data_IF_833851486085
#
_entry.id   IF_833851486085
#
_cell.length_a   1.000
_cell.length_b   1.000
_cell.length_c   1.000
_cell.angle_alpha   90.00
_cell.angle_beta   90.00
_cell.angle_gamma   90.00
#
_symmetry.space_group_name_H-M   'P 1'
#
loop_
_entity.id
_entity.type
_entity.pdbx_description
1 polymer ?
#
# COMPACT_ATOMS: atom_id res chain seq x y z
N UNK A 1 28.89 -11.09 -14.24
CA UNK A 1 28.37 -11.87 -13.01
C UNK A 1 27.85 -10.37 -12.40
N UNK A 2 26.58 -10.44 -12.48
CA UNK A 2 25.03 -9.45 -11.91
C UNK A 2 25.67 -9.19 -10.61
N UNK A 3 26.35 -8.43 -10.21
CA UNK A 3 26.78 -8.46 -8.34
C UNK A 3 25.65 -8.06 -8.12
N UNK A 4 24.94 -8.65 -7.07
CA UNK A 4 23.50 -8.39 -6.20
C UNK A 4 23.25 -6.87 -5.91
N UNK A 5 22.42 -5.91 -6.24
CA UNK A 5 21.73 -5.71 -5.83
C UNK A 5 21.39 -5.25 -5.19
N UNK A 6 21.96 -4.16 -4.11
CA UNK A 6 21.19 -4.28 -2.48
C UNK A 6 20.05 -3.41 -2.78
N UNK A 7 19.14 -4.88 -2.34
CA UNK A 7 17.64 -4.20 -1.81
C UNK A 7 17.78 -3.16 -1.09
N UNK A 8 16.42 -1.69 -1.43
CA UNK A 8 15.90 -1.05 -0.79
C UNK A 8 14.83 -1.56 0.18
N UNK A 9 15.39 -1.00 1.63
CA UNK A 9 14.99 -1.66 2.74
C UNK A 9 13.44 -0.73 2.91
N UNK A 10 12.36 -1.82 2.75
CA UNK A 10 10.82 -1.24 2.77
C UNK A 10 9.93 -1.45 3.63
N UNK A 11 9.10 -0.53 4.20
CA UNK A 11 8.36 -0.84 5.49
C UNK A 11 6.56 -1.09 4.83
N UNK A 12 5.97 -2.20 4.81
CA UNK A 12 4.57 -2.16 4.72
C UNK A 12 3.55 -1.58 5.42
N UNK A 13 2.82 -0.71 5.64
CA UNK A 13 1.76 -0.27 6.10
C UNK A 13 0.04 -1.05 5.93
N UNK A 14 -0.03 -1.27 7.09
CA UNK A 14 -1.50 -2.45 6.87
C UNK A 14 -2.53 -1.50 7.50
N UNK A 15 -3.82 -1.97 7.82
CA UNK A 15 -4.74 -2.63 8.96
C UNK A 15 -6.04 -3.09 9.08
N UNK A 16 -6.00 -4.07 8.04
CA UNK A 16 -6.95 -5.00 7.50
C UNK A 16 -6.37 -6.11 7.15
N UNK A 17 -7.04 -7.42 6.45
CA UNK A 17 -6.81 -8.26 5.95
C UNK A 17 -5.29 -9.03 5.28
N UNK A 18 -4.33 -8.21 4.64
CA UNK A 18 -3.22 -7.84 4.67
C UNK A 18 -3.04 -8.34 3.03
N UNK A 19 -3.91 -9.08 2.01
CA UNK A 19 -3.77 -9.38 1.12
C UNK A 19 -2.43 -9.06 -0.14
N UNK A 20 -2.83 -7.20 0.03
CA UNK A 20 -1.77 -6.53 -0.96
C UNK A 20 -0.65 -7.25 -0.17
N UNK A 21 -0.05 -6.82 1.50
CA UNK A 21 1.60 -7.03 2.03
C UNK A 21 1.75 -8.82 1.61
N UNK A 22 0.96 -9.72 1.58
CA UNK A 22 1.36 -11.15 0.92
C UNK A 22 1.39 -11.09 -0.03
N UNK A 23 1.10 -10.57 -1.48
CA UNK A 23 1.35 -10.54 -2.62
C UNK A 23 3.18 -9.43 -2.59
N UNK A 24 3.21 -8.24 -1.86
CA UNK A 24 3.97 -7.39 -2.11
C UNK A 24 5.69 -8.12 -1.21
N UNK A 25 5.48 -9.18 -0.07
CA UNK A 25 6.11 -10.20 0.93
C UNK A 25 6.88 -11.15 -0.63
N UNK A 26 5.94 -11.75 -1.06
CA UNK A 26 6.10 -12.76 -2.38
C UNK A 26 6.92 -11.71 -3.37
N UNK A 27 6.87 -10.83 -3.93
CA UNK A 27 7.36 -10.14 -5.12
C UNK A 27 8.76 -10.13 -4.08
N UNK A 28 8.84 -9.68 -2.75
CA UNK A 28 10.30 -9.20 -2.08
C UNK A 28 11.18 -10.14 -2.17
N UNK A 29 10.67 -11.23 -2.29
CA UNK A 29 11.52 -12.28 -2.65
C UNK A 29 12.22 -12.57 -3.64
N UNK A 30 11.53 -12.57 -4.88
CA UNK A 30 12.23 -12.63 -6.64
C UNK A 30 13.61 -11.57 -6.58
N UNK A 31 14.29 -12.60 -7.46
CA UNK A 31 15.98 -11.75 -7.59
C UNK A 31 15.90 -10.43 -7.80
N UNK A 32 14.64 -10.55 -8.94
CA UNK A 32 14.60 -9.32 -9.53
C UNK A 32 13.93 -8.12 -8.78
N UNK A 33 13.40 -8.09 -7.52
CA UNK A 33 12.44 -7.29 -6.87
C UNK A 33 14.13 -6.29 -6.42
N UNK A 34 13.71 -5.36 -6.71
CA UNK A 34 14.80 -3.93 -6.16
C UNK A 34 14.02 -3.67 -4.59
N UNK A 35 13.39 -4.42 -4.05
CA UNK A 35 12.70 -4.01 -2.70
C UNK A 35 12.64 -5.60 -1.87
N UNK A 36 13.45 -5.43 -0.34
CA UNK A 36 13.34 -6.08 0.24
C UNK A 36 12.35 -5.37 1.69
N UNK A 37 11.49 -6.40 2.08
CA UNK A 37 10.40 -6.20 3.74
C UNK A 37 10.95 -6.45 4.62
N UNK A 38 11.66 -5.36 5.60
CA UNK A 38 12.22 -5.07 6.81
C UNK A 38 11.21 -4.61 7.96
N UNK A 39 10.24 -4.10 7.66
CA UNK A 39 9.39 -3.88 9.03
C UNK A 39 7.51 -3.84 8.08
N UNK A 40 6.95 -4.42 9.10
CA UNK A 40 5.42 -4.27 8.94
C UNK A 40 4.87 -3.22 10.21
N UNK A 41 4.33 -2.92 9.66
CA UNK A 41 3.82 -1.28 10.88
C UNK A 41 1.97 -1.49 10.46
N UNK A 42 1.11 -1.34 11.71
CA UNK A 42 0.00 -1.33 12.00
C UNK A 42 -0.76 -0.74 12.98
N UNK A 43 -1.45 0.05 12.29
CA UNK A 43 -2.47 0.85 13.87
C UNK A 43 -3.30 -0.13 14.57
N UNK A 44 -3.72 -1.58 14.56
CA UNK A 44 -4.50 -1.63 15.15
C UNK A 44 -4.18 -3.38 15.29
N UNK A 45 -3.85 -4.05 16.98
CA UNK A 45 -3.25 -5.74 16.67
C UNK A 45 -4.45 -6.74 15.93
N UNK A 46 -5.33 -6.09 15.60
CA UNK A 46 -6.67 -7.07 15.02
C UNK A 46 -6.42 -6.71 13.65
N UNK A 47 -5.34 -6.31 12.79
CA UNK A 47 -5.21 -6.62 11.36
C UNK A 47 -4.68 -8.31 11.17
N UNK A 48 -5.65 -8.91 10.49
CA UNK A 48 -5.05 -10.46 10.09
C UNK A 48 -4.14 -10.21 8.82
N UNK A 49 -3.69 -9.33 8.40
CA UNK A 49 -2.25 -9.19 7.59
C UNK A 49 -1.15 -9.39 8.76
N UNK A 50 -1.05 -9.19 10.29
CA UNK A 50 0.11 -9.44 10.88
C UNK A 50 0.37 -10.60 11.18
N UNK A 51 -0.31 -11.65 10.69
CA UNK A 51 -0.05 -13.05 10.07
C UNK A 51 1.16 -13.42 9.67
N UNK A 52 1.12 -12.72 8.31
CA UNK A 52 2.42 -12.71 6.95
C UNK A 52 3.45 -12.74 7.95
N UNK A 53 3.26 -11.14 8.90
CA UNK A 53 5.01 -10.95 9.73
C UNK A 53 5.72 -12.34 10.23
N UNK A 54 4.62 -13.33 10.58
CA UNK A 54 5.11 -14.19 11.52
C UNK A 54 5.76 -15.28 10.58
N UNK A 55 4.46 -15.39 9.49
CA UNK A 55 5.15 -16.21 8.67
C UNK A 55 6.36 -16.07 7.58
N UNK A 56 6.17 -14.85 8.05
CA UNK A 56 7.71 -14.49 6.86
C UNK A 56 9.02 -14.35 7.58
N UNK A 57 8.33 -14.29 8.95
CA UNK A 57 9.80 -13.93 9.86
C UNK A 57 10.18 -12.40 9.64
N UNK A 58 9.07 -11.12 9.63
CA UNK A 58 9.52 -10.25 9.32
C UNK A 58 9.27 -9.41 10.79
N UNK A 59 9.98 -8.33 10.80
CA UNK A 59 9.59 -7.33 12.37
C UNK A 59 8.19 -6.42 12.28
N UNK A 60 7.76 -6.71 12.54
CA UNK A 60 6.28 -5.99 13.50
C UNK A 60 6.02 -5.14 14.69
N UNK A 61 5.27 -4.03 13.99
CA UNK A 61 5.69 -2.92 15.03
C UNK A 61 3.94 -2.87 15.30
N UNK A 62 3.38 -2.28 16.20
CA UNK A 62 1.46 -1.65 16.31
C UNK A 62 2.16 -0.72 17.21
N UNK A 63 1.05 0.33 16.67
CA UNK A 63 0.94 1.88 16.81
C UNK A 63 0.00 2.33 17.09
N UNK A 64 -0.57 2.70 18.42
CA UNK A 64 -2.00 3.46 18.73
C UNK A 64 -2.07 4.50 18.41
N UNK A 65 -2.96 4.89 17.23
CA UNK A 65 -3.08 5.86 17.10
C UNK A 65 -4.48 7.09 17.32
N UNK A 66 -4.61 6.55 18.66
CA UNK A 66 -5.18 7.33 19.47
C UNK A 66 -4.61 8.80 19.79
N UNK A 67 -2.94 8.09 20.49
CA UNK A 67 -2.35 9.48 20.03
C UNK A 67 -1.93 9.37 19.02
N UNK A 68 -2.80 10.21 17.78
CA UNK A 68 -1.70 10.64 16.73
C UNK A 68 -0.52 10.85 16.22
N UNK A 69 0.22 12.25 17.22
CA UNK A 69 1.69 12.70 17.09
C UNK A 69 2.58 11.56 17.45
N UNK A 70 2.15 10.93 18.60
CA UNK A 70 3.26 10.05 19.05
C UNK A 70 3.31 9.17 18.13
N UNK A 71 2.21 8.61 17.88
CA UNK A 71 2.43 7.43 17.24
C UNK A 71 3.23 7.95 16.00
N UNK A 72 2.91 9.01 15.39
CA UNK A 72 3.64 9.18 13.94
C UNK A 72 5.78 9.34 14.11
N UNK A 73 6.01 10.30 15.50
CA UNK A 73 7.16 10.34 15.97
C UNK A 73 7.74 9.04 16.41
N UNK A 74 7.21 8.34 16.80
CA UNK A 74 7.88 6.87 17.10
C UNK A 74 7.88 5.52 16.08
N UNK A 75 7.04 5.81 14.98
CA UNK A 75 7.44 5.43 13.77
C UNK A 75 8.25 5.70 12.88
N UNK A 76 8.85 7.37 12.97
CA UNK A 76 9.90 8.03 12.82
C UNK A 76 11.01 7.42 12.77
N UNK A 77 10.93 7.18 14.16
CA UNK A 77 12.08 6.96 14.73
C UNK A 77 12.48 5.31 14.63
N UNK A 78 11.56 4.80 14.02
CA UNK A 78 11.93 3.19 13.94
C UNK A 78 12.35 3.06 12.62
N UNK A 79 11.65 4.33 11.41
CA UNK A 79 12.14 3.88 10.32
C UNK A 79 13.49 4.18 10.17
N UNK A 80 14.21 5.34 10.74
CA UNK A 80 15.48 5.82 10.71
C UNK A 80 16.59 5.03 11.18
N UNK A 81 15.67 4.36 12.92
CA UNK A 81 16.90 2.89 13.03
C UNK A 81 17.02 1.89 11.79
N UNK A 82 16.05 1.46 11.67
CA UNK A 82 15.98 0.12 10.77
C UNK A 82 16.76 0.56 8.97
N UNK A 83 16.88 1.96 8.90
CA UNK A 83 17.42 2.20 7.96
C UNK A 83 16.23 2.57 6.55
N UNK A 84 14.73 2.39 6.65
CA UNK A 84 13.99 2.56 5.56
C UNK A 84 13.87 3.44 4.71
N UNK A 85 13.77 3.71 3.57
CA UNK A 85 13.87 4.06 2.91
C UNK A 85 12.88 3.87 1.71
N UNK A 86 11.88 2.96 1.84
CA UNK A 86 10.54 3.45 1.13
C UNK A 86 9.65 2.59 1.76
N UNK A 87 8.36 3.36 1.71
CA UNK A 87 6.87 2.79 1.98
C UNK A 87 6.27 2.17 1.55
N UNK A 88 5.42 1.24 1.71
CA UNK A 88 3.88 0.94 0.81
C UNK A 88 2.91 0.91 1.80
N UNK A 89 1.80 1.37 1.59
CA UNK A 89 0.84 1.08 2.24
C UNK A 89 -0.24 0.60 1.06
N UNK A 90 -0.50 -0.71 2.19
CA UNK A 90 -1.43 -1.86 1.39
C UNK A 90 -2.54 -1.88 2.28
N UNK A 91 -3.64 -1.25 2.09
CA UNK A 91 -5.04 -1.05 3.28
C UNK A 91 -4.28 -0.39 4.04
N UNK A 92 -3.72 0.70 5.22
CA UNK A 92 -3.65 1.54 5.46
C UNK A 92 -4.93 2.33 5.82
N UNK A 93 -5.17 2.58 6.79
CA UNK A 93 -7.08 3.35 7.43
C UNK A 93 -6.59 4.34 8.09
N UNK A 94 -4.85 4.54 7.68
CA UNK A 94 -4.73 6.23 8.79
C UNK A 94 -4.22 7.00 7.65
N UNK A 95 -4.95 8.36 7.47
CA UNK A 95 -4.16 9.79 7.11
C UNK A 95 -2.89 10.13 7.61
N UNK A 96 -1.62 9.99 6.88
CA UNK A 96 -0.31 10.24 7.33
C UNK A 96 -0.56 11.69 7.56
N UNK A 97 0.16 12.36 8.26
CA UNK A 97 0.13 13.70 8.40
C UNK A 97 1.24 14.69 7.44
N UNK A 98 1.09 16.05 7.17
CA UNK A 98 1.67 16.41 6.44
C UNK A 98 3.67 16.46 6.69
N UNK A 99 3.46 16.75 8.23
CA UNK A 99 4.82 16.61 8.81
C UNK A 99 5.36 15.57 8.93
N UNK A 100 4.25 14.22 9.26
CA UNK A 100 5.30 12.51 8.58
C UNK A 100 6.16 12.49 7.76
N UNK A 101 4.61 12.61 6.10
CA UNK A 101 5.11 12.65 4.90
C UNK A 101 6.44 13.46 4.54
N UNK A 102 6.59 15.09 5.18
CA UNK A 102 7.87 15.73 5.19
C UNK A 102 9.00 15.07 5.31
N UNK A 103 8.94 14.40 7.13
CA UNK A 103 9.91 13.90 7.26
C UNK A 103 10.44 12.51 7.10
N UNK A 104 9.34 11.81 6.58
CA UNK A 104 9.87 10.29 5.84
C UNK A 104 11.22 10.68 5.15
N UNK A 105 11.95 9.88 5.55
CA UNK A 105 13.57 9.64 4.30
C UNK A 105 13.16 8.89 3.36
N UNK A 106 12.04 9.02 2.30
CA UNK A 106 11.76 7.94 1.44
C UNK A 106 10.25 7.96 1.02
N UNK A 107 10.28 7.74 -0.04
CA UNK A 107 9.25 7.45 -1.15
C UNK A 107 7.56 6.85 -0.67
N UNK A 108 6.41 7.08 -0.23
CA UNK A 108 5.73 6.56 0.00
C UNK A 108 4.71 6.23 -1.14
N UNK A 109 4.59 5.25 -1.35
CA UNK A 109 3.29 4.83 -2.31
C UNK A 109 1.85 4.24 -1.72
N UNK A 110 0.77 4.38 -2.71
CA UNK A 110 -0.37 4.00 -2.30
C UNK A 110 -1.18 3.44 -2.89
N UNK A 111 -1.67 2.24 -2.74
CA UNK A 111 -2.57 1.60 -3.52
C UNK A 111 -4.09 1.79 -3.53
N UNK A 112 -4.55 2.21 -4.30
CA UNK A 112 -6.17 2.58 -3.95
C UNK A 112 -7.12 1.96 -4.93
N UNK A 113 -8.23 1.44 -4.41
CA UNK A 113 -9.78 0.76 -5.34
C UNK A 113 -10.29 1.43 -6.31
N UNK A 114 -9.65 2.67 -6.77
CA UNK A 114 -10.62 3.53 -8.40
C UNK A 114 -9.10 3.66 -8.97
N UNK A 115 -10.25 4.73 -10.02
CA UNK A 115 -8.96 4.85 -11.11
C UNK A 115 -9.52 6.56 -10.69
N UNK A 116 -8.48 6.79 -9.53
CA UNK A 116 -8.00 8.40 -9.44
C UNK A 116 -8.06 9.10 -10.86
N UNK A 117 -8.36 10.18 -10.39
CA UNK A 117 -8.75 11.13 -9.43
C UNK A 117 -10.49 10.30 -9.18
N UNK A 118 -11.14 9.84 -9.84
CA UNK A 118 -12.65 9.17 -8.85
C UNK A 118 -12.50 8.14 -8.00
N UNK A 119 -13.45 9.02 -7.09
CA UNK A 119 -13.68 8.14 -5.38
C UNK A 119 -12.44 7.97 -5.14
N UNK A 120 -11.57 9.15 -4.77
CA UNK A 120 -11.03 9.44 -3.76
C UNK A 120 -11.57 8.75 -2.20
N UNK A 121 -11.02 8.69 -1.34
CA UNK A 121 -11.61 8.02 -0.05
C UNK A 121 -12.35 6.54 -0.18
N UNK A 122 -13.33 6.54 0.51
CA UNK A 122 -13.66 5.15 1.31
C UNK A 122 -15.00 5.15 0.23
N UNK A 123 -15.11 3.17 0.44
CA UNK A 123 -16.61 2.89 -0.27
C UNK A 123 -16.38 3.25 -1.78
N UNK A 124 -15.42 3.07 -2.89
CA UNK A 124 -15.19 3.16 -3.81
C UNK A 124 -15.90 2.12 -5.05
N UNK A 125 -16.13 0.91 -4.65
CA UNK A 125 -16.76 -0.30 -5.32
C UNK A 125 -17.97 0.45 -5.25
N UNK A 126 -18.82 0.93 -4.21
CA UNK A 126 -20.31 1.27 -4.05
C UNK A 126 -20.18 2.26 -4.78
N UNK A 127 -19.68 3.25 -5.26
CA UNK A 127 -19.48 4.48 -5.60
C UNK A 127 -19.48 3.93 -7.35
N UNK A 128 -18.94 3.44 -7.45
CA UNK A 128 -18.49 3.42 -9.13
C UNK A 128 -20.20 2.28 -9.47
N UNK A 129 -20.50 1.55 -8.33
CA UNK A 129 -21.14 0.61 -9.15
C UNK A 129 -22.76 1.78 -8.82
N UNK A 130 -23.25 2.47 -7.78
CA UNK A 130 -24.21 3.12 -7.87
C UNK A 130 -24.48 4.52 -8.74
N UNK A 131 -23.22 4.72 -9.33
CA UNK A 131 -22.69 5.74 -10.53
C UNK A 131 -22.93 4.81 -11.90
N UNK A 132 -23.25 3.82 -11.84
CA UNK A 132 -23.27 3.11 -13.15
C UNK A 132 -22.43 3.19 -14.14
N UNK A 133 -20.97 3.10 -13.33
CA UNK A 133 -19.68 3.09 -14.67
C UNK A 133 -19.33 2.13 -15.20
N UNK A 134 -18.93 2.59 -16.93
CA UNK A 134 -18.56 1.39 -17.14
C UNK A 134 -17.36 0.92 -16.74
N UNK A 135 -16.43 1.84 -16.35
CA UNK A 135 -15.35 0.91 -16.06
C UNK A 135 -14.64 1.52 -14.35
N UNK A 136 -14.04 0.55 -13.79
CA UNK A 136 -13.53 0.41 -12.19
C UNK A 136 -11.97 0.22 -12.67
N UNK A 137 -11.24 -0.22 -11.26
CA UNK A 137 -10.27 -0.22 -11.36
C UNK A 137 -9.51 0.07 -10.37
N UNK A 138 -8.05 0.38 -10.19
CA UNK A 138 -7.29 0.27 -9.00
C UNK A 138 -6.01 1.38 -9.66
N UNK A 139 -5.38 2.48 -8.58
CA UNK A 139 -4.29 3.24 -8.86
C UNK A 139 -3.00 2.93 -8.31
N UNK A 140 -2.00 2.71 -8.42
CA UNK A 140 -0.68 3.18 -7.63
C UNK A 140 -0.38 4.67 -7.39
N UNK A 141 -0.16 4.92 -6.53
CA UNK A 141 0.15 6.71 -6.82
C UNK A 141 0.91 6.68 -5.71
N UNK A 142 1.56 7.96 -5.44
CA UNK A 142 2.68 8.63 -4.45
C UNK A 142 1.80 8.93 -3.81
N UNK A 143 1.92 9.11 -2.20
CA UNK A 143 0.97 9.56 -1.55
C UNK A 143 1.78 11.18 -1.23
N UNK A 144 1.17 11.89 -0.93
CA UNK A 144 1.01 13.65 -0.94
C UNK A 144 0.01 13.98 0.45
N UNK A 145 0.04 15.22 0.77
CA UNK A 145 -0.39 15.91 2.15
C UNK A 145 -1.65 15.74 2.35
N UNK A 146 -2.54 15.65 0.34
CA UNK A 146 -3.72 15.59 0.37
C UNK A 146 -4.40 14.59 -0.44
N UNK A 147 -5.55 13.72 0.27
CA UNK A 147 -6.00 12.65 -0.02
C UNK A 147 -6.26 11.99 -1.33
N UNK A 148 -4.94 10.98 -1.53
CA UNK A 148 -5.64 10.18 -2.89
C UNK A 148 -5.37 11.25 -4.15
N UNK A 149 -4.31 12.15 -3.87
CA UNK A 149 -4.12 13.37 -4.92
C UNK A 149 -3.02 13.30 -5.95
N UNK A 150 -1.74 12.23 -5.02
CA UNK A 150 -0.64 12.04 -5.15
C UNK A 150 -0.30 11.62 -7.03
N UNK A 151 1.03 12.06 -7.46
CA UNK A 151 0.88 11.64 -9.03
C UNK A 151 0.93 10.14 -8.65
N UNK A 152 0.35 9.63 -10.11
CA UNK A 152 -0.42 8.43 -10.41
C UNK A 152 1.58 7.93 -10.94
N UNK A 153 1.88 6.58 -10.37
CA UNK A 153 2.31 5.50 -11.07
C UNK A 153 1.99 4.73 -12.10
N UNK A 154 0.73 4.14 -11.86
CA UNK A 154 0.00 3.13 -12.64
C UNK A 154 -1.10 3.16 -12.28
N UNK A 155 -1.79 2.87 -13.47
CA UNK A 155 -3.48 2.61 -13.23
C UNK A 155 -3.85 1.04 -14.05
N UNK A 156 -5.00 0.60 -13.45
CA UNK A 156 -5.35 -0.52 -13.98
C UNK A 156 -6.98 -0.40 -14.33
N UNK A 157 -7.18 -0.37 -15.39
CA UNK A 157 -8.89 -0.48 -15.78
C UNK A 157 -9.47 -1.74 -15.89
N UNK A 158 -11.00 -1.76 -15.76
CA UNK A 158 -11.39 -2.88 -15.46
C UNK A 158 -12.53 -2.91 -15.93
N UNK A 159 -13.62 -3.19 -16.90
CA UNK A 159 -15.03 -3.46 -17.73
C UNK A 159 -15.70 -3.81 -15.91
N UNK A 160 -16.50 -2.94 -15.95
CA UNK A 160 -18.39 -3.13 -14.86
C UNK A 160 -19.12 -4.02 -15.92
N UNK A 161 -19.91 -4.86 -15.24
CA UNK A 161 -20.94 -5.44 -15.54
C UNK A 161 -22.00 -5.05 -15.05
N UNK A 162 -22.98 -5.11 -15.73
CA UNK A 162 -24.16 -4.51 -14.81
C UNK A 162 -24.33 -5.47 -14.09
N UNK A 163 -24.16 -7.05 -13.96
CA UNK A 163 -24.07 -7.80 -13.05
C UNK A 163 -23.57 -7.87 -11.82
N UNK A 164 -22.18 -6.90 -11.54
CA UNK A 164 -21.28 -6.54 -10.75
C UNK A 164 -22.22 -6.35 -9.34
N UNK A 165 -21.59 -6.57 -8.23
CA UNK A 165 -22.09 -6.38 -6.97
C UNK A 165 -20.65 -5.90 -6.23
N UNK A 166 -20.88 -4.67 -5.53
CA UNK A 166 -19.95 -4.40 -5.00
C UNK A 166 -18.97 -5.24 -4.09
N UNK A 167 -19.19 -6.29 -3.60
CA UNK A 167 -18.34 -7.26 -3.82
C UNK A 167 -17.50 -8.33 -4.49
N UNK A 168 -18.53 -8.52 -5.59
CA UNK A 168 -18.03 -9.38 -6.77
C UNK A 168 -16.63 -8.35 -7.39
N UNK A 169 -16.80 -6.98 -7.45
CA UNK A 169 -16.31 -5.85 -7.88
C UNK A 169 -14.83 -5.57 -7.22
N UNK A 170 -14.88 -5.65 -5.67
CA UNK A 170 -13.48 -5.80 -4.97
C UNK A 170 -12.86 -6.51 -5.07
N UNK A 171 -13.38 -8.32 -5.37
CA UNK A 171 -12.71 -8.86 -6.16
C UNK A 171 -11.88 -9.34 -7.04
N UNK A 172 -12.42 -8.73 -8.20
CA UNK A 172 -12.21 -8.39 -9.37
C UNK A 172 -10.98 -7.46 -9.80
N UNK A 173 -11.03 -6.11 -8.59
CA UNK A 173 -10.03 -5.41 -8.56
C UNK A 173 -9.10 -5.92 -7.66
N UNK A 174 -8.93 -6.03 -6.40
CA UNK A 174 -8.03 -6.66 -5.84
C UNK A 174 -7.16 -7.66 -6.66
N UNK A 175 -7.77 -8.61 -7.39
CA UNK A 175 -6.55 -9.31 -8.45
C UNK A 175 -5.67 -8.85 -9.29
N UNK A 176 -6.51 -7.20 -9.95
CA UNK A 176 -5.28 -6.47 -10.29
C UNK A 176 -4.15 -5.47 -9.54
N UNK A 177 -4.80 -5.32 -8.38
CA UNK A 177 -4.13 -4.27 -7.34
C UNK A 177 -2.81 -5.85 -6.91
N UNK A 178 -3.03 -6.86 -7.23
CA UNK A 178 -1.76 -8.12 -6.20
C UNK A 178 -0.77 -7.86 -7.96
N UNK A 179 -1.09 -7.37 -9.46
CA UNK A 179 -0.61 -7.24 -10.08
C UNK A 179 0.35 -5.69 -10.57
N UNK A 180 -0.72 -5.11 -10.00
CA UNK A 180 -0.49 -3.52 -10.05
C UNK A 180 0.70 -2.98 -9.44
N UNK A 181 0.67 -3.05 -7.91
CA UNK A 181 1.48 -3.04 -6.84
C UNK A 181 3.12 -3.27 -7.76
N UNK A 182 3.59 -4.52 -7.31
CA UNK A 182 4.92 -4.97 -7.80
C UNK A 182 5.22 -4.28 -9.50
N UNK A 183 4.28 -4.29 -10.29
CA UNK A 183 4.35 -3.21 -11.45
C UNK A 183 5.27 -1.60 -10.91
N UNK A 184 4.24 -1.20 -10.34
CA UNK A 184 4.30 0.03 -9.80
C UNK A 184 5.84 0.07 -9.18
N UNK A 185 6.42 -0.85 -8.53
CA UNK A 185 7.31 -0.46 -7.69
C UNK A 185 8.42 -0.87 -8.76
N UNK A 186 8.68 -2.16 -9.31
CA UNK A 186 9.71 -2.10 -11.02
C UNK A 186 10.18 -0.99 -11.19
N UNK A 187 8.69 0.00 -11.91
CA UNK A 187 8.57 0.96 -12.57
C UNK A 187 9.43 2.51 -12.17
N UNK A 188 9.07 2.36 -10.41
CA UNK A 188 10.00 3.51 -9.18
C UNK A 188 11.55 2.95 -9.60
N UNK A 189 12.02 1.80 -9.23
CA UNK A 189 13.27 1.64 -9.59
C UNK A 189 13.85 0.90 -10.37
N UNK A 190 13.47 0.88 -11.85
CA UNK A 190 14.41 0.90 -13.05
C UNK A 190 14.00 2.03 -13.90
#
# INVERSE_FOLDING_TARGET
>A
KLTGLKKIKTAVFISGAGSNLKNIIKFSKLKKSPISINLIVSNTPLAKGLKYADQFRIKKKIFNFKNFKEAEKNILILLKKDKIKFICLAGFMKILSKNFIKKTDGKIINIHPSLLPKYKGLNTHNRAIKNNDKFAGCTVHYVTETLDAGRIILQKKIKLSAKDSSTSLAKKVLKQEHKLYPAAIMKIFN
#
